data_IF_310177067278
#
_entry.id   IF_310177067278
#
_cell.length_a   1.000
_cell.length_b   1.000
_cell.length_c   1.000
_cell.angle_alpha   90.00
_cell.angle_beta   90.00
_cell.angle_gamma   90.00
#
_symmetry.space_group_name_H-M   'P 1'
#
loop_
_entity.id
_entity.type
_entity.pdbx_description
1 polymer ?
#
# COMPACT_ATOMS: atom_id res chain seq x y z
N UNK A 1 -10.81 0.58 -16.70
CA UNK A 1 -11.14 1.07 -14.86
C UNK A 1 -11.54 2.74 -15.19
N UNK A 2 -11.04 3.31 -16.07
CA UNK A 2 -11.76 5.04 -16.39
C UNK A 2 -13.04 5.43 -16.20
N UNK A 3 -13.53 4.18 -17.45
CA UNK A 3 -15.49 4.57 -18.02
C UNK A 3 -16.14 3.92 -16.97
N UNK A 4 -15.90 3.17 -15.48
CA UNK A 4 -16.96 2.44 -14.99
C UNK A 4 -16.58 3.94 -13.82
N UNK A 5 -15.67 4.06 -13.23
CA UNK A 5 -15.56 5.28 -12.63
C UNK A 5 -16.23 6.30 -12.73
N UNK A 6 -15.74 6.84 -14.25
CA UNK A 6 -16.55 8.42 -14.70
C UNK A 6 -17.67 7.92 -14.76
N UNK A 7 -18.46 7.06 -15.21
CA UNK A 7 -20.36 7.02 -15.09
C UNK A 7 -20.85 6.64 -13.71
N UNK A 8 -20.17 6.47 -12.46
CA UNK A 8 -20.20 6.62 -11.46
C UNK A 8 -19.95 7.46 -10.68
N UNK A 9 -19.25 8.49 -10.85
CA UNK A 9 -19.00 10.31 -11.00
C UNK A 9 -20.06 10.82 -11.26
N UNK A 10 -20.61 10.24 -12.67
CA UNK A 10 -21.39 11.51 -13.53
C UNK A 10 -23.28 11.05 -12.61
N UNK A 11 -23.10 9.98 -11.79
CA UNK A 11 -24.64 9.82 -10.98
C UNK A 11 -24.78 10.55 -9.74
N UNK A 12 -23.17 10.75 -9.30
CA UNK A 12 -23.58 11.49 -7.83
C UNK A 12 -22.70 12.81 -8.28
N UNK A 13 -23.29 13.66 -8.07
CA UNK A 13 -22.81 15.38 -8.15
C UNK A 13 -22.46 15.73 -6.49
N UNK A 14 -22.36 15.08 -5.31
CA UNK A 14 -21.41 15.66 -4.40
C UNK A 14 -20.07 14.98 -4.16
N UNK A 15 -19.21 16.22 -4.07
CA UNK A 15 -18.05 16.31 -3.58
C UNK A 15 -17.42 16.13 -2.22
N UNK A 16 -18.21 15.85 -1.24
CA UNK A 16 -17.86 14.96 0.25
C UNK A 16 -17.50 13.81 -0.04
N UNK A 17 -16.37 13.79 0.80
CA UNK A 17 -15.88 12.88 0.56
C UNK A 17 -16.57 11.48 0.96
N UNK A 18 -16.94 11.52 1.98
CA UNK A 18 -18.41 10.42 2.52
C UNK A 18 -18.83 10.18 1.43
N UNK A 19 -19.20 11.00 0.96
CA UNK A 19 -20.43 10.40 -0.61
C UNK A 19 -19.68 10.27 -1.23
N UNK A 20 -18.61 10.55 -2.09
CA UNK A 20 -18.15 9.86 -2.74
C UNK A 20 -17.23 8.39 -2.55
N UNK A 21 -16.52 8.18 -1.05
CA UNK A 21 -16.50 6.81 -0.91
C UNK A 21 -18.10 5.86 -0.96
N UNK A 22 -19.49 6.47 -0.43
CA UNK A 22 -20.51 5.68 -0.59
C UNK A 22 -20.97 5.59 -1.98
N UNK A 23 -20.22 5.98 -2.90
CA UNK A 23 -20.85 5.68 -4.40
C UNK A 23 -19.69 4.88 -5.06
N UNK A 24 -18.11 5.48 -4.83
CA UNK A 24 -17.13 4.85 -5.65
C UNK A 24 -16.23 3.96 -5.04
N UNK A 25 -16.58 4.16 -3.68
CA UNK A 25 -15.33 3.67 -3.01
C UNK A 25 -15.67 1.97 -2.67
N UNK A 26 -14.81 1.12 -2.17
CA UNK A 26 -14.76 0.05 -1.10
C UNK A 26 -15.01 0.62 0.68
N UNK A 27 -15.08 -0.83 1.19
CA UNK A 27 -15.33 -0.06 2.82
C UNK A 27 -14.23 -0.55 3.90
N UNK A 28 -13.22 -0.82 2.79
CA UNK A 28 -11.91 -0.61 3.53
C UNK A 28 -11.42 0.69 3.81
N UNK A 29 -11.63 1.04 2.81
CA UNK A 29 -11.14 2.55 2.58
C UNK A 29 -11.36 3.60 3.59
N UNK A 30 -12.43 3.86 4.19
CA UNK A 30 -13.06 4.60 5.63
C UNK A 30 -13.01 4.01 6.73
N UNK A 31 -12.83 2.68 6.80
CA UNK A 31 -12.32 2.26 7.69
C UNK A 31 -10.71 2.34 8.53
N UNK A 32 -10.02 1.95 7.08
CA UNK A 32 -8.16 1.81 7.25
C UNK A 32 -8.45 3.68 7.79
N UNK A 33 -8.97 4.69 7.13
CA UNK A 33 -8.93 6.13 7.29
C UNK A 33 -9.34 6.27 8.82
N UNK A 34 -10.38 5.78 9.21
CA UNK A 34 -10.98 5.98 10.87
C UNK A 34 -9.61 5.21 11.94
N UNK A 35 -9.31 4.12 11.36
CA UNK A 35 -8.32 3.31 12.25
C UNK A 35 -6.59 4.21 11.94
N UNK A 36 -6.22 5.10 10.89
CA UNK A 36 -5.38 5.65 10.60
C UNK A 36 -5.06 6.69 11.64
N UNK A 37 -6.73 7.65 11.67
CA UNK A 37 -6.80 8.60 12.20
C UNK A 37 -6.60 9.03 13.79
N UNK A 38 -6.92 7.52 14.05
CA UNK A 38 -7.45 7.14 15.72
C UNK A 38 -5.71 6.84 16.48
N UNK A 39 -5.29 6.04 15.86
CA UNK A 39 -3.94 4.98 15.98
C UNK A 39 -2.74 5.67 15.83
N UNK A 40 -2.57 7.41 14.38
CA UNK A 40 -1.77 8.41 14.54
C UNK A 40 -1.46 8.91 15.85
N UNK A 41 -2.29 9.24 16.54
CA UNK A 41 -2.81 10.62 17.80
C UNK A 41 -1.44 9.56 18.75
N UNK A 42 -1.69 7.64 18.93
CA UNK A 42 -0.59 7.08 20.08
C UNK A 42 0.23 6.66 19.11
N UNK A 43 0.45 5.98 18.14
CA UNK A 43 1.75 5.27 17.48
C UNK A 43 2.25 5.84 16.10
N UNK A 44 3.27 5.38 15.92
CA UNK A 44 3.75 5.51 14.40
C UNK A 44 2.67 4.39 13.44
N UNK A 45 2.69 4.77 12.21
CA UNK A 45 1.20 3.84 11.30
C UNK A 45 2.42 3.57 9.96
N UNK A 46 2.19 2.44 9.57
CA UNK A 46 2.66 2.37 8.40
C UNK A 46 1.61 1.80 7.56
N UNK A 47 0.83 2.66 6.36
CA UNK A 47 -0.16 2.63 5.68
C UNK A 47 0.47 1.15 4.73
N UNK A 48 -0.07 -0.09 4.55
CA UNK A 48 0.72 -1.06 4.44
C UNK A 48 -0.21 -1.49 3.30
N UNK A 49 0.74 -1.08 1.49
CA UNK A 49 0.00 -1.28 0.11
C UNK A 49 0.28 -0.48 -0.77
N UNK A 50 -0.23 -0.63 -1.79
CA UNK A 50 0.26 0.60 -3.31
C UNK A 50 -1.27 1.49 -2.63
N UNK A 51 -1.25 1.58 -4.41
CA UNK A 51 -2.57 3.18 -4.98
C UNK A 51 -3.82 3.52 -3.84
N UNK A 52 -4.41 1.88 -3.44
CA UNK A 52 -4.99 1.92 -2.30
C UNK A 52 -4.86 2.75 -1.15
N UNK A 53 -3.78 2.78 -0.48
CA UNK A 53 -3.25 3.47 0.13
C UNK A 53 -3.30 5.22 0.65
N UNK A 54 -2.96 5.24 -1.16
CA UNK A 54 -2.93 6.97 -1.22
C UNK A 54 -4.87 7.09 -1.37
N UNK A 55 -5.92 6.38 -1.54
CA UNK A 55 -7.31 6.67 -1.11
C UNK A 55 -7.56 7.01 -0.09
N UNK A 56 -7.12 6.01 1.23
CA UNK A 56 -7.32 5.80 2.21
C UNK A 56 -6.50 7.52 3.17
N UNK A 57 -5.08 7.80 2.16
CA UNK A 57 -4.54 8.77 2.57
C UNK A 57 -5.42 10.74 2.56
N UNK A 58 -6.12 10.36 1.50
CA UNK A 58 -6.94 11.56 0.33
C UNK A 58 -8.23 11.75 2.08
N UNK A 59 -8.77 10.64 2.19
CA UNK A 59 -10.53 10.33 2.56
C UNK A 59 -9.33 10.88 4.21
N UNK A 60 -8.40 10.44 4.66
CA UNK A 60 -7.61 10.18 6.06
C UNK A 60 -7.00 12.53 6.16
N UNK A 61 -6.98 12.97 5.46
CA UNK A 61 -6.41 14.02 5.47
C UNK A 61 -8.04 14.80 5.44
N UNK A 62 -8.99 14.66 5.07
CA UNK A 62 -10.81 15.09 5.37
C UNK A 62 -10.70 15.36 6.90
N UNK A 63 -10.31 13.82 7.40
CA UNK A 63 -10.93 13.75 8.90
C UNK A 63 -10.07 14.18 9.66
N UNK A 64 -8.82 14.00 9.63
CA UNK A 64 -7.45 14.09 9.94
C UNK A 64 -6.52 13.03 10.69
N UNK A 65 -4.94 13.14 10.35
CA UNK A 65 -4.28 12.43 11.16
C UNK A 65 -3.12 13.09 11.65
N UNK A 66 -2.37 12.69 12.34
CA UNK A 66 -0.80 12.44 12.67
C UNK A 66 0.27 12.55 11.65
N UNK A 67 0.59 13.26 10.20
CA UNK A 67 1.86 13.19 9.06
C UNK A 67 2.53 12.94 9.61
N UNK A 68 3.32 13.17 11.25
CA UNK A 68 4.37 12.84 11.19
C UNK A 68 5.00 11.09 11.69
N UNK A 69 3.75 10.91 12.25
CA UNK A 69 3.92 9.33 12.66
C UNK A 69 3.08 8.45 11.20
N UNK A 70 2.96 9.19 10.04
CA UNK A 70 2.48 7.99 8.90
C UNK A 70 3.62 7.93 7.86
N UNK A 71 3.11 6.58 7.38
CA UNK A 71 4.30 6.67 6.60
C UNK A 71 3.64 5.78 5.58
N UNK A 72 3.68 5.28 3.95
CA UNK A 72 3.00 4.41 2.89
C UNK A 72 4.72 3.66 3.30
N UNK A 73 3.75 2.04 3.17
CA UNK A 73 4.84 1.09 3.04
C UNK A 73 4.28 0.30 1.83
N UNK A 74 5.40 -0.35 1.17
CA UNK A 74 5.30 -0.86 -0.03
C UNK A 74 6.59 -1.44 -0.87
N UNK A 75 5.79 -2.29 -1.74
CA UNK A 75 7.13 -2.91 -2.74
C UNK A 75 7.96 -2.31 -3.47
N UNK A 76 8.96 -2.50 -3.79
CA UNK A 76 9.96 -1.80 -5.05
C UNK A 76 9.21 -2.10 -6.09
N UNK A 77 8.19 -3.11 -6.80
CA UNK A 77 7.65 -3.20 -7.72
C UNK A 77 6.45 -2.32 -8.51
N UNK A 78 5.86 -1.76 -6.89
CA UNK A 78 4.58 -0.53 -7.29
C UNK A 78 5.71 0.42 -8.04
N UNK A 79 6.73 0.79 -6.85
CA UNK A 79 7.35 2.13 -7.14
C UNK A 79 8.28 2.11 -8.42
N UNK A 80 8.67 1.08 -9.33
CA UNK A 80 9.23 0.94 -9.70
C UNK A 80 8.25 0.99 -11.45
N UNK A 81 6.92 1.29 -11.36
CA UNK A 81 5.49 0.50 -12.11
C UNK A 81 5.31 1.90 -12.62
N UNK A 82 5.89 2.48 -13.57
CA UNK A 82 5.19 4.04 -14.10
C UNK A 82 3.93 4.33 -14.45
N UNK A 83 3.05 3.16 -14.70
CA UNK A 83 1.99 3.39 -14.92
C UNK A 83 1.12 3.65 -13.37
N UNK A 84 1.62 3.30 -12.23
CA UNK A 84 0.82 3.71 -10.64
C UNK A 84 1.03 4.80 -10.31
N UNK A 85 1.87 5.55 -10.54
CA UNK A 85 2.75 6.85 -10.03
C UNK A 85 2.27 6.78 -9.00
N UNK A 86 2.63 5.99 -8.10
CA UNK A 86 2.01 6.32 -6.37
C UNK A 86 2.81 7.14 -5.86
N UNK A 87 4.31 7.62 -6.26
CA UNK A 87 4.55 8.60 -5.67
C UNK A 87 4.43 10.36 -5.62
N UNK A 88 4.10 10.36 -6.89
CA UNK A 88 3.83 11.73 -6.97
C UNK A 88 1.99 11.73 -6.86
N UNK A 89 1.47 10.84 -6.21
CA UNK A 89 -0.36 10.88 -6.06
C UNK A 89 -0.03 11.02 -4.51
N UNK A 90 0.60 10.51 -3.39
CA UNK A 90 0.85 10.50 -2.40
C UNK A 90 1.56 11.75 -2.38
N UNK A 91 2.27 12.42 -2.83
CA UNK A 91 3.05 13.86 -2.88
C UNK A 91 1.78 14.73 -2.93
N UNK A 92 1.03 14.55 -3.67
CA UNK A 92 -0.36 15.69 -4.26
C UNK A 92 -0.97 15.34 -2.54
N UNK A 93 -0.96 14.58 -2.18
CA UNK A 93 -1.86 14.50 -1.04
C UNK A 93 -1.55 14.86 0.28
N UNK A 94 -0.38 14.44 0.57
CA UNK A 94 0.48 14.54 2.05
C UNK A 94 2.14 14.69 1.94
N UNK A 95 2.61 15.29 2.65
CA UNK A 95 4.18 15.25 2.62
C UNK A 95 4.60 14.33 3.43
N UNK A 96 4.09 13.03 3.30
CA UNK A 96 4.75 11.64 4.04
C UNK A 96 5.76 10.98 3.82
N UNK A 97 6.55 10.03 4.51
CA UNK A 97 7.56 9.07 3.56
C UNK A 97 6.61 8.04 3.15
N UNK A 98 7.10 7.47 1.75
CA UNK A 98 7.18 6.33 1.33
C UNK A 98 8.08 5.72 1.07
N UNK A 99 7.83 4.39 1.92
CA UNK A 99 8.71 3.22 2.17
C UNK A 99 8.60 2.29 1.32
N UNK A 100 10.04 1.52 0.74
CA UNK A 100 9.66 0.49 -0.63
C UNK A 100 10.37 -0.75 0.09
N UNK A 101 10.65 -2.15 -0.03
CA UNK A 101 11.54 -3.38 0.25
C UNK A 101 11.40 -3.43 -1.03
N UNK A 102 12.57 -3.97 -1.39
CA UNK A 102 13.16 -4.73 -2.74
C UNK A 102 12.77 -6.45 -1.96
N UNK A 103 12.40 -8.00 -2.12
CA UNK A 103 12.26 -8.88 -1.74
C UNK A 103 12.71 -10.03 -2.25
N UNK A 104 13.52 -9.18 -3.48
CA UNK A 104 14.69 -10.41 -4.19
C UNK A 104 13.80 -11.40 -4.84
N UNK A 105 12.44 -10.99 -5.24
CA UNK A 105 11.77 -12.17 -5.25
C UNK A 105 12.04 -13.29 -6.92
N UNK A 106 13.08 -12.14 -7.26
CA UNK A 106 13.80 -12.05 -9.11
C UNK A 106 14.98 -13.50 -8.73
N UNK A 107 15.16 -13.53 -7.42
CA UNK A 107 16.42 -14.58 -7.13
C UNK A 107 15.73 -15.49 -6.49
N UNK A 108 14.68 -15.63 -6.30
CA UNK A 108 13.80 -17.11 -5.75
C UNK A 108 14.00 -18.25 -6.34
N UNK A 109 14.16 -19.70 -5.90
CA UNK A 109 14.38 -20.57 -6.66
C UNK A 109 12.85 -21.14 -7.18
N UNK A 110 11.55 -20.89 -6.88
CA UNK A 110 10.56 -20.60 -7.45
C UNK A 110 10.38 -19.98 -9.01
N UNK A 111 9.39 -20.47 -9.74
CA UNK A 111 9.11 -20.16 -10.60
C UNK A 111 7.43 -19.00 -10.63
N UNK A 112 6.80 -19.70 -9.67
CA UNK A 112 5.73 -18.55 -8.68
C UNK A 112 6.07 -17.63 -8.25
N UNK A 113 7.25 -17.42 -7.38
CA UNK A 113 7.48 -16.26 -6.74
C UNK A 113 8.09 -15.16 -7.45
N UNK A 114 8.78 -15.89 -8.42
CA UNK A 114 9.77 -14.85 -9.71
C UNK A 114 8.87 -14.34 -11.06
N UNK A 115 7.60 -14.58 -10.81
CA UNK A 115 6.71 -14.43 -11.51
C UNK A 115 6.58 -12.58 -11.15
N UNK A 116 6.49 -12.40 -9.92
CA UNK A 116 6.18 -11.21 -9.18
C UNK A 116 7.00 -9.89 -9.71
N UNK A 117 8.17 -10.32 -9.70
CA UNK A 117 9.27 -9.53 -9.71
C UNK A 117 9.07 -9.01 -11.41
N UNK A 118 8.59 -10.01 -12.72
CA UNK A 118 8.03 -9.91 -13.90
C UNK A 118 6.84 -9.03 -13.85
N UNK A 119 6.05 -8.05 -12.74
CA UNK A 119 4.72 -7.10 -12.76
C UNK A 119 3.76 -8.14 -12.46
N UNK A 120 3.55 -9.91 -12.30
CA UNK A 120 2.28 -10.34 -11.97
C UNK A 120 2.30 -10.09 -10.81
N UNK A 121 1.77 -9.34 -10.08
CA UNK A 121 0.89 -9.23 -9.07
C UNK A 121 2.19 -8.25 -8.27
N UNK A 122 1.88 -7.42 -7.83
CA UNK A 122 3.04 -6.15 -7.79
C UNK A 122 3.05 -5.69 -6.23
N UNK A 123 1.52 -6.17 -5.46
CA UNK A 123 1.22 -5.68 -4.17
C UNK A 123 -0.12 -6.41 -3.46
N UNK A 124 0.11 -6.45 -2.00
CA UNK A 124 -1.45 -6.97 -1.73
C UNK A 124 -0.93 -7.20 -0.45
N UNK A 125 -2.32 -7.74 0.43
CA UNK A 125 -2.58 -8.65 1.77
C UNK A 125 -1.44 -7.25 2.76
N UNK A 126 -1.09 -6.35 2.55
CA UNK A 126 -0.44 -5.43 3.28
C UNK A 126 1.08 -6.11 3.24
N UNK A 127 1.64 -6.75 2.03
CA UNK A 127 2.84 -7.66 2.32
C UNK A 127 4.65 -6.54 2.91
N UNK A 128 4.25 -5.51 1.62
CA UNK A 128 5.39 -4.69 1.44
C UNK A 128 5.56 -3.85 2.80
N UNK A 129 4.58 -3.41 3.54
CA UNK A 129 4.61 -2.76 4.89
C UNK A 129 5.07 -3.91 5.60
N UNK A 130 4.21 -5.60 5.77
CA UNK A 130 5.40 -6.10 6.64
C UNK A 130 6.64 -6.58 6.58
N UNK A 131 6.71 -6.92 5.63
CA UNK A 131 7.98 -7.15 5.10
C UNK A 131 9.16 -5.78 5.40
N UNK A 132 8.99 -4.62 5.53
CA UNK A 132 9.74 -3.13 5.89
C UNK A 132 9.39 -3.45 7.16
N UNK A 133 8.24 -3.61 7.83
CA UNK A 133 8.30 -4.10 9.37
C UNK A 133 8.85 -4.97 10.08
N UNK A 134 9.13 -5.97 9.65
CA UNK A 134 9.89 -7.49 9.75
C UNK A 134 11.52 -7.06 9.52
N UNK A 135 12.05 -6.35 8.49
CA UNK A 135 13.38 -5.59 8.00
C UNK A 135 13.83 -5.37 9.59
N UNK A 136 12.98 -3.69 9.73
CA UNK A 136 13.37 -3.06 10.88
C UNK A 136 13.54 -3.58 12.04
N UNK A 137 12.18 -4.33 12.86
CA UNK A 137 12.40 -5.03 13.80
C UNK A 137 13.47 -5.68 14.09
N UNK A 138 14.22 -6.35 13.05
CA UNK A 138 14.82 -7.83 13.29
C UNK A 138 16.46 -7.76 12.87
N UNK A 139 16.29 -6.46 11.60
CA UNK A 139 17.68 -6.45 11.15
C UNK A 139 18.21 -7.10 10.07
N UNK A 140 16.95 -7.92 9.37
CA UNK A 140 17.75 -8.81 8.51
C UNK A 140 17.51 -8.20 7.14
N UNK A 141 18.57 -8.67 6.14
CA UNK A 141 18.22 -7.97 5.07
C UNK A 141 17.36 -8.97 3.72
N UNK A 142 17.23 -8.04 2.49
CA UNK A 142 16.30 -8.68 2.21
C UNK A 142 16.78 -9.94 1.12
N UNK A 143 17.89 -10.65 0.98
CA UNK A 143 18.73 -12.09 0.85
C UNK A 143 17.74 -12.68 1.80
N UNK A 144 18.15 -12.57 3.01
CA UNK A 144 17.86 -13.25 4.29
C UNK A 144 16.32 -13.49 4.11
N UNK A 145 15.71 -12.59 4.52
CA UNK A 145 13.90 -12.54 4.04
C UNK A 145 13.66 -13.10 2.77
N UNK A 146 13.93 -13.23 1.68
CA UNK A 146 13.89 -14.16 0.39
C UNK A 146 14.10 -15.81 0.91
N UNK A 147 15.29 -16.05 1.53
CA UNK A 147 15.68 -17.07 2.11
C UNK A 147 14.54 -18.12 3.08
N UNK A 148 13.67 -16.76 3.88
CA UNK A 148 12.30 -17.34 4.64
C UNK A 148 11.56 -17.04 3.47
N UNK A 149 11.17 -16.33 3.13
CA UNK A 149 9.90 -16.60 2.43
C UNK A 149 9.91 -17.96 0.92
N UNK A 150 11.44 -18.22 0.64
CA UNK A 150 11.59 -19.39 0.11
C UNK A 150 11.08 -20.79 0.89
N UNK A 151 11.60 -20.59 2.40
CA UNK A 151 11.71 -21.63 3.04
C UNK A 151 9.58 -21.83 3.14
N UNK A 152 9.10 -20.95 3.73
CA UNK A 152 7.87 -21.16 3.81
C UNK A 152 7.22 -21.48 2.77
N UNK A 153 7.64 -21.05 1.33
CA UNK A 153 6.64 -21.32 0.16
C UNK A 153 6.74 -23.04 -0.04
N UNK A 154 8.32 -23.48 0.11
CA UNK A 154 8.40 -24.67 0.12
C UNK A 154 8.01 -25.90 1.01
N UNK A 155 7.22 -25.31 2.02
CA UNK A 155 6.50 -25.89 3.10
C UNK A 155 4.72 -26.06 2.66
N UNK A 156 4.68 -24.94 2.39
CA UNK A 156 3.26 -24.95 1.59
C UNK A 156 2.82 -26.05 0.33
N UNK A 157 3.85 -25.61 -0.71
CA UNK A 157 3.58 -26.62 -2.01
C UNK A 157 4.22 -28.11 -1.87
#
# INVERSE_FOLDING_TARGET
>A
KSGVVEKALKRSDSKEPYDVIANVGDPMIPFVAGMLSTASEITNVILAGGTQMAAVLALAKSTGYDENRVAIGTTSYIIDDKDANLLDMVKSISDIPVLSVDPKLKDSKFDGLRAYSKGFVKEGVGAGGSMIASILKTGIDSKKLLELIDKEYSRVT
#
